data_IF_996798010405
#
_entry.id   IF_996798010405
#
_cell.length_a   1.000
_cell.length_b   1.000
_cell.length_c   1.000
_cell.angle_alpha   90.00
_cell.angle_beta   90.00
_cell.angle_gamma   90.00
#
_symmetry.space_group_name_H-M   'P 1'
#
loop_
_entity.id
_entity.type
_entity.pdbx_description
1 polymer ?
#
# COMPACT_ATOMS: atom_id res chain seq x y z
N UNK A 1 -34.19 -0.74 33.98
CA UNK A 1 -33.02 0.20 33.46
C UNK A 1 -33.96 1.52 33.23
N UNK A 2 -33.21 2.74 34.64
CA UNK A 2 -33.90 3.84 34.49
C UNK A 2 -33.45 4.53 33.66
N UNK A 3 -34.31 5.82 32.66
CA UNK A 3 -33.96 6.29 31.65
C UNK A 3 -32.82 7.45 32.01
N UNK A 4 -32.48 7.52 33.39
CA UNK A 4 -30.74 8.34 33.56
C UNK A 4 -29.74 7.40 33.22
N UNK A 5 -29.77 5.82 33.59
CA UNK A 5 -28.77 5.30 33.31
C UNK A 5 -28.76 5.37 31.66
N UNK A 6 -29.71 4.95 31.11
CA UNK A 6 -29.35 5.16 29.74
C UNK A 6 -29.05 6.20 28.71
N UNK A 7 -29.26 7.26 29.02
CA UNK A 7 -28.95 8.96 29.23
C UNK A 7 -27.47 9.23 29.39
N UNK A 8 -27.03 8.75 30.61
CA UNK A 8 -25.51 8.47 31.12
C UNK A 8 -24.50 7.56 30.15
N UNK A 9 -25.09 6.34 30.01
CA UNK A 9 -24.43 5.64 28.84
C UNK A 9 -24.33 5.75 27.23
N UNK A 10 -25.10 6.67 26.60
CA UNK A 10 -25.45 7.31 25.78
C UNK A 10 -24.61 8.45 25.60
N UNK A 11 -24.49 9.31 26.49
CA UNK A 11 -23.51 10.69 26.94
C UNK A 11 -22.07 9.95 26.98
N UNK A 12 -21.62 8.87 27.62
CA UNK A 12 -20.42 8.52 27.61
C UNK A 12 -19.98 7.75 26.04
N UNK A 13 -20.90 7.10 25.26
CA UNK A 13 -20.40 6.50 24.38
C UNK A 13 -19.86 7.69 22.99
N UNK A 14 -21.22 8.69 23.17
CA UNK A 14 -20.61 10.23 22.23
C UNK A 14 -19.88 10.46 22.61
N UNK A 15 -18.90 10.35 24.23
CA UNK A 15 -17.78 11.16 24.72
C UNK A 15 -16.33 10.24 23.52
N UNK A 16 -17.09 9.10 23.89
CA UNK A 16 -15.53 7.97 23.54
C UNK A 16 -15.32 8.56 21.59
N UNK A 17 -16.61 8.36 21.09
CA UNK A 17 -16.93 8.50 19.58
C UNK A 17 -16.27 10.04 19.21
N UNK A 18 -16.03 10.95 20.16
CA UNK A 18 -15.66 11.99 19.87
C UNK A 18 -14.30 12.56 20.39
N UNK A 19 -13.87 11.72 21.16
CA UNK A 19 -12.07 11.47 21.34
C UNK A 19 -11.75 10.87 20.69
N UNK A 20 -12.52 9.08 19.91
CA UNK A 20 -11.76 9.03 18.71
C UNK A 20 -11.25 9.79 17.59
N UNK A 21 -12.99 10.33 17.31
CA UNK A 21 -12.76 11.16 16.33
C UNK A 21 -11.52 12.51 15.80
N UNK A 22 -11.69 12.72 17.36
CA UNK A 22 -10.38 13.86 17.54
C UNK A 22 -9.12 13.56 17.36
N UNK A 23 -8.92 12.37 17.78
CA UNK A 23 -7.21 11.08 17.45
C UNK A 23 -7.23 10.92 16.72
N UNK A 24 -8.26 10.46 15.73
CA UNK A 24 -8.07 10.36 14.25
C UNK A 24 -7.78 11.46 13.46
N UNK A 25 -7.81 12.72 13.70
CA UNK A 25 -7.89 13.78 13.07
C UNK A 25 -6.90 14.37 13.57
N UNK A 26 -5.80 14.20 14.72
CA UNK A 26 -4.56 14.88 14.96
C UNK A 26 -3.75 13.65 14.47
N UNK A 27 -3.82 12.42 14.34
CA UNK A 27 -3.07 11.33 13.57
C UNK A 27 -3.52 11.88 12.22
N UNK A 28 -4.55 12.41 11.11
CA UNK A 28 -4.04 12.77 10.27
C UNK A 28 -3.77 13.97 9.78
N UNK A 29 -3.58 14.84 10.45
CA UNK A 29 -2.68 16.52 10.42
C UNK A 29 -1.26 16.29 10.62
N UNK A 30 -0.80 15.02 11.23
CA UNK A 30 0.68 14.71 11.71
C UNK A 30 0.57 13.95 10.84
N UNK A 31 0.15 12.76 10.13
CA UNK A 31 0.31 12.38 8.88
C UNK A 31 0.67 13.51 7.42
N UNK A 32 -0.22 14.51 7.19
CA UNK A 32 -0.21 15.67 6.43
C UNK A 32 0.97 16.60 6.60
N UNK A 33 1.27 17.01 8.04
CA UNK A 33 2.61 17.59 8.12
C UNK A 33 3.84 16.65 7.92
N UNK A 34 3.92 15.67 8.30
CA UNK A 34 4.79 14.54 7.88
C UNK A 34 5.01 14.20 5.95
N UNK A 35 4.03 14.13 5.42
CA UNK A 35 4.01 14.07 3.96
C UNK A 35 4.76 15.21 3.32
N UNK A 36 5.03 16.34 3.46
CA UNK A 36 5.78 17.63 2.87
C UNK A 36 6.94 17.40 3.28
N UNK A 37 7.85 16.56 4.25
CA UNK A 37 9.22 16.00 4.41
C UNK A 37 9.42 14.92 3.67
N UNK A 38 8.46 14.06 3.25
CA UNK A 38 9.20 12.74 2.18
C UNK A 38 9.94 13.46 1.14
N UNK A 39 10.71 12.82 0.86
CA UNK A 39 11.41 12.20 -0.19
C UNK A 39 11.02 12.26 -1.51
N UNK A 40 10.72 13.10 -2.73
CA UNK A 40 10.09 13.04 -3.57
C UNK A 40 9.83 11.37 -4.71
N UNK A 41 9.17 11.29 -5.01
CA UNK A 41 8.95 10.12 -6.21
C UNK A 41 9.67 9.84 -7.24
N UNK A 42 9.96 10.99 -7.62
CA UNK A 42 10.77 11.18 -9.21
C UNK A 42 12.33 10.82 -8.18
N UNK A 43 12.71 11.34 -7.73
CA UNK A 43 13.95 10.99 -6.45
C UNK A 43 14.33 9.53 -6.39
N UNK A 44 13.13 9.27 -5.48
CA UNK A 44 13.18 7.51 -5.59
C UNK A 44 13.10 6.87 -6.71
N UNK A 45 12.45 7.06 -7.70
CA UNK A 45 12.69 6.46 -8.90
C UNK A 45 14.47 6.94 -9.87
N UNK A 46 14.51 7.89 -9.66
CA UNK A 46 16.37 7.81 -9.60
C UNK A 46 17.41 6.89 -9.00
N UNK A 47 16.89 6.66 -7.70
CA UNK A 47 17.79 5.77 -7.08
C UNK A 47 17.51 4.64 -7.44
N UNK A 48 16.30 3.92 -7.78
CA UNK A 48 15.91 2.92 -7.95
C UNK A 48 16.15 2.17 -9.28
N UNK A 49 16.40 3.09 -10.30
CA UNK A 49 17.04 2.92 -11.70
C UNK A 49 18.06 3.32 -11.44
N UNK A 50 19.10 3.52 -10.55
CA UNK A 50 20.94 3.02 -10.13
C UNK A 50 21.10 2.07 -9.12
N UNK A 51 20.02 1.16 -8.89
CA UNK A 51 19.75 0.09 -7.83
C UNK A 51 20.22 0.13 -6.80
N UNK A 52 20.19 1.81 -6.39
CA UNK A 52 20.42 1.68 -4.84
C UNK A 52 19.60 2.77 -4.31
N UNK A 53 19.29 2.44 -3.17
CA UNK A 53 18.33 3.23 -2.51
C UNK A 53 18.37 3.87 -0.87
N UNK A 54 18.26 4.76 -0.70
CA UNK A 54 18.65 5.57 0.38
C UNK A 54 17.15 5.59 1.41
N UNK A 55 17.30 4.98 2.37
CA UNK A 55 16.33 4.48 3.48
C UNK A 55 16.78 4.99 4.68
N UNK A 56 16.55 6.25 4.99
CA UNK A 56 16.66 6.92 6.59
C UNK A 56 18.01 6.63 6.39
N UNK A 57 19.14 7.12 5.35
CA UNK A 57 20.60 7.01 5.82
C UNK A 57 21.21 6.08 5.79
N UNK A 58 20.40 4.65 5.43
CA UNK A 58 21.03 3.85 5.45
C UNK A 58 21.03 2.95 3.07
N UNK A 59 22.16 2.70 3.08
CA UNK A 59 22.12 2.56 1.95
C UNK A 59 21.66 0.75 0.96
N UNK A 60 20.68 0.41 0.89
CA UNK A 60 19.90 -0.08 0.14
C UNK A 60 20.36 -0.93 -1.38
N UNK A 61 20.80 -2.13 -1.51
CA UNK A 61 21.00 -2.37 -2.98
C UNK A 61 19.37 -2.95 -3.19
N UNK A 62 18.97 -2.42 -4.74
CA UNK A 62 18.11 -3.67 -4.62
C UNK A 62 18.22 -3.60 -6.32
N UNK A 63 17.38 -4.50 -6.79
CA UNK A 63 16.91 -4.83 -7.99
C UNK A 63 15.81 -5.28 -8.21
N UNK A 64 15.67 -5.59 -9.61
CA UNK A 64 14.19 -5.62 -10.09
C UNK A 64 14.09 -6.90 -10.52
N UNK A 65 13.29 -7.80 -10.22
CA UNK A 65 12.85 -9.16 -10.07
C UNK A 65 11.49 -9.15 -10.93
N UNK A 66 11.78 -10.38 -12.00
CA UNK A 66 10.96 -10.37 -12.93
C UNK A 66 9.76 -11.55 -11.69
N UNK A 67 8.73 -11.64 -11.87
CA UNK A 67 7.65 -12.76 -11.28
C UNK A 67 6.74 -13.12 -12.02
N UNK A 68 5.92 -13.94 -11.67
CA UNK A 68 4.47 -14.32 -12.27
C UNK A 68 5.15 -14.46 -13.88
N UNK A 69 5.78 -15.55 -13.82
CA UNK A 69 5.97 -16.30 -15.68
C UNK A 69 6.63 -15.09 -16.49
N UNK A 70 7.57 -14.11 -15.77
CA UNK A 70 7.90 -13.15 -16.08
C UNK A 70 7.06 -11.73 -16.61
N UNK A 71 6.39 -11.63 -16.33
CA UNK A 71 5.21 -10.44 -16.73
C UNK A 71 4.91 -9.33 -15.86
N UNK A 72 5.73 -9.72 -14.86
CA UNK A 72 6.01 -8.07 -13.82
C UNK A 72 7.41 -7.59 -13.02
N UNK A 73 7.81 -6.74 -12.98
CA UNK A 73 8.83 -6.56 -12.82
C UNK A 73 8.79 -6.12 -11.66
N UNK A 74 8.89 -6.80 -10.01
CA UNK A 74 9.57 -5.84 -8.87
C UNK A 74 10.67 -5.06 -7.99
N UNK A 75 10.53 -4.43 -7.72
CA UNK A 75 11.93 -4.14 -6.90
C UNK A 75 12.04 -5.25 -5.60
N UNK A 76 13.17 -5.66 -5.17
CA UNK A 76 13.46 -6.53 -4.05
C UNK A 76 14.66 -5.96 -3.50
N UNK A 77 15.10 -5.86 -1.91
CA UNK A 77 16.27 -5.43 -1.08
C UNK A 77 16.87 -7.00 -1.36
N UNK A 78 17.86 -7.57 -2.05
CA UNK A 78 18.54 -8.64 -2.33
C UNK A 78 18.93 -9.34 -0.68
N UNK A 79 19.79 -8.45 -0.27
CA UNK A 79 19.98 -8.45 1.21
C UNK A 79 19.47 -8.59 2.42
N UNK A 80 18.20 -8.18 2.10
CA UNK A 80 17.12 -8.19 3.04
C UNK A 80 15.62 -8.95 2.78
N UNK A 81 16.03 -9.92 2.05
CA UNK A 81 14.84 -10.87 1.61
C UNK A 81 15.41 -12.16 2.71
N UNK A 82 13.39 -12.37 3.64
CA UNK A 82 13.92 -13.39 4.23
C UNK A 82 12.64 -14.48 3.65
N UNK A 83 11.89 -14.36 3.01
CA UNK A 83 10.82 -15.01 2.21
C UNK A 83 10.82 -14.92 0.73
N UNK A 84 10.74 -15.67 0.03
CA UNK A 84 10.14 -15.82 -1.16
C UNK A 84 9.19 -16.79 -1.64
N UNK A 85 7.65 -16.89 -2.09
CA UNK A 85 6.85 -17.96 -2.36
C UNK A 85 6.41 -16.94 -3.82
N UNK A 86 6.68 -18.13 -4.59
CA UNK A 86 5.96 -17.57 -6.19
C UNK A 86 5.74 -19.12 -6.80
N UNK A 87 4.13 -18.91 -7.25
CA UNK A 87 3.81 -19.63 -8.19
C UNK A 87 3.44 -19.32 -9.25
N UNK A 88 2.65 -19.52 -10.06
CA UNK A 88 2.50 -19.50 -11.31
C UNK A 88 1.28 -18.13 -11.57
N UNK A 89 0.71 -17.49 -10.44
CA UNK A 89 -0.37 -16.63 -10.50
C UNK A 89 -0.16 -15.29 -9.25
N UNK A 90 0.95 -15.93 -8.34
CA UNK A 90 1.46 -15.49 -7.31
C UNK A 90 2.69 -15.32 -7.01
N UNK A 91 2.79 -14.09 -6.22
CA UNK A 91 3.81 -14.09 -5.91
C UNK A 91 4.06 -12.96 -4.39
N UNK A 92 4.60 -13.75 -3.42
CA UNK A 92 4.45 -12.75 -2.16
C UNK A 92 6.38 -13.22 -1.73
N UNK A 93 6.29 -11.63 -1.51
CA UNK A 93 8.08 -11.14 -0.78
C UNK A 93 7.79 -10.75 0.67
N UNK A 94 8.69 -11.39 1.36
CA UNK A 94 9.10 -10.55 2.41
C UNK A 94 10.25 -10.20 2.95
N UNK A 95 10.53 -8.76 3.18
CA UNK A 95 11.55 -8.45 3.73
C UNK A 95 12.06 -8.13 5.13
N UNK A 96 13.09 -8.63 5.74
CA UNK A 96 12.97 -8.58 7.37
C UNK A 96 13.30 -7.28 8.02
N UNK A 97 14.56 -6.66 7.64
CA UNK A 97 14.74 -5.41 8.54
C UNK A 97 14.11 -4.51 8.03
N UNK A 98 13.59 -4.32 6.74
CA UNK A 98 12.86 -2.97 6.40
C UNK A 98 11.14 -3.36 6.55
N UNK A 99 10.98 -4.90 7.04
CA UNK A 99 9.42 -5.11 7.62
C UNK A 99 8.60 -4.65 5.80
N UNK A 100 8.98 -4.60 4.93
CA UNK A 100 8.23 -4.77 3.67
C UNK A 100 7.59 -6.35 3.07
N UNK A 101 6.29 -5.97 2.87
CA UNK A 101 5.43 -7.27 2.19
C UNK A 101 5.11 -6.64 0.78
N UNK A 102 5.11 -7.86 -0.13
CA UNK A 102 5.22 -7.46 -1.45
C UNK A 102 3.96 -8.48 -1.62
N UNK A 103 2.86 -8.37 -1.70
CA UNK A 103 1.95 -9.74 -2.61
C UNK A 103 1.17 -8.86 -4.05
N UNK A 104 1.78 -10.06 -5.09
CA UNK A 104 0.97 -10.13 -6.58
C UNK A 104 0.64 -10.92 -6.92
N UNK A 105 -1.21 -10.51 -7.55
CA UNK A 105 -1.73 -11.72 -8.34
C UNK A 105 -1.64 -11.37 -9.43
N UNK A 106 -1.85 -12.34 -10.18
CA UNK A 106 -1.87 -11.78 -11.89
C UNK A 106 -3.04 -12.94 -11.89
N UNK A 107 -3.89 -12.76 -13.00
CA UNK A 107 -5.39 -13.10 -13.18
C UNK A 107 -5.54 -13.22 -14.76
N UNK A 108 -5.66 -14.53 -15.18
CA UNK A 108 -5.91 -14.38 -17.03
C UNK A 108 -7.69 -13.90 -17.58
N UNK A 109 -8.38 -13.20 -16.74
CA UNK A 109 -8.95 -12.76 -16.86
C UNK A 109 -9.14 -10.81 -17.12
N UNK A 110 -9.69 -10.41 -17.79
CA UNK A 110 -10.28 -9.04 -17.99
C UNK A 110 -10.74 -8.74 -16.41
N UNK A 111 -10.50 -7.37 -15.62
CA UNK A 111 -11.16 -6.46 -15.05
C UNK A 111 -10.29 -5.73 -15.11
N UNK A 112 -12.10 -4.21 -15.26
CA UNK A 112 -12.23 -3.03 -15.19
C UNK A 112 -12.29 -2.78 -14.33
N UNK A 113 -11.80 -1.20 -13.92
CA UNK A 113 -11.66 -0.67 -12.68
C UNK A 113 -12.02 1.16 -13.77
N UNK A 114 -12.89 1.64 -13.42
CA UNK A 114 -13.25 2.89 -14.42
C UNK A 114 -12.11 3.95 -13.88
N UNK A 115 -11.98 3.86 -12.37
CA UNK A 115 -10.91 4.76 -11.89
C UNK A 115 -10.58 4.79 -10.33
N UNK A 116 -9.66 5.25 -9.82
CA UNK A 116 -9.12 5.49 -8.52
C UNK A 116 -10.32 5.28 -7.39
N UNK A 117 -11.13 5.79 -7.44
CA UNK A 117 -12.59 6.05 -6.38
C UNK A 117 -13.29 4.81 -6.20
N UNK A 118 -13.73 3.93 -7.65
CA UNK A 118 -13.99 2.86 -7.49
C UNK A 118 -13.24 1.86 -6.84
N UNK A 119 -11.93 2.00 -7.53
CA UNK A 119 -11.52 0.48 -6.24
C UNK A 119 -11.00 0.93 -5.63
N UNK A 120 -11.05 2.57 -4.69
CA UNK A 120 -10.65 2.15 -3.49
C UNK A 120 -12.39 1.78 -2.63
N UNK A 121 -13.29 2.16 -2.86
CA UNK A 121 -14.82 1.78 -2.76
C UNK A 121 -14.53 0.22 -2.55
N UNK A 122 -14.16 -0.52 -3.76
CA UNK A 122 -14.04 -2.10 -3.45
C UNK A 122 -13.28 -2.65 -2.56
N UNK A 123 -12.24 -2.08 -2.17
CA UNK A 123 -11.10 -2.37 -1.18
C UNK A 123 -11.81 -2.01 0.26
N UNK A 124 -12.49 -1.37 0.36
CA UNK A 124 -13.19 -1.00 1.56
C UNK A 124 -14.22 -2.25 1.69
N UNK A 125 -15.25 -2.31 0.68
CA UNK A 125 -15.71 -3.23 0.83
C UNK A 125 -15.54 -4.84 1.31
N UNK A 126 -14.52 -4.80 0.69
CA UNK A 126 -13.39 -6.11 0.33
C UNK A 126 -12.95 -6.43 1.95
N UNK A 127 -12.26 -5.08 2.23
CA UNK A 127 -12.02 -5.80 4.05
C UNK A 127 -12.73 -5.23 5.13
N UNK A 128 -13.88 -4.71 4.59
CA UNK A 128 -15.18 -4.93 5.48
C UNK A 128 -16.11 -6.20 5.60
N UNK A 129 -16.04 -7.12 4.50
CA UNK A 129 -16.06 -8.66 3.93
C UNK A 129 -15.35 -9.42 5.17
N UNK A 130 -13.86 -9.05 4.84
CA UNK A 130 -13.01 -9.89 6.15
C UNK A 130 -12.99 -9.50 6.91
N UNK A 131 -14.23 -9.00 7.97
CA UNK A 131 -13.52 -8.13 9.39
C UNK A 131 -12.48 -7.84 9.34
N UNK A 132 -12.05 -7.00 8.57
CA UNK A 132 -11.05 -6.52 9.17
C UNK A 132 -11.27 -4.82 8.84
N UNK A 133 -10.30 -3.90 9.87
CA UNK A 133 -10.61 -2.47 9.93
C UNK A 133 -9.80 -1.92 9.06
N UNK A 134 -10.00 -1.11 8.14
CA UNK A 134 -9.32 -0.62 7.06
C UNK A 134 -9.48 0.98 6.88
N UNK A 135 -8.78 1.73 7.41
CA UNK A 135 -8.75 3.17 7.25
C UNK A 135 -8.08 4.15 5.92
N UNK A 136 -8.99 4.33 4.80
CA UNK A 136 -8.53 4.62 3.89
C UNK A 136 -8.18 5.92 4.01
N UNK A 137 -6.79 6.13 2.94
CA UNK A 137 -5.58 7.63 3.30
C UNK A 137 -6.09 8.41 1.93
N UNK A 138 -5.27 7.77 0.51
CA UNK A 138 -5.29 8.25 -0.17
C UNK A 138 -5.17 7.26 -1.44
N UNK A 139 -5.57 7.80 -2.76
CA UNK A 139 -6.03 6.97 -4.13
C UNK A 139 -5.76 7.82 -5.17
N UNK A 140 -4.88 7.16 -6.08
CA UNK A 140 -4.86 7.99 -7.27
C UNK A 140 -4.41 6.58 -8.83
N UNK A 141 -4.09 7.46 -9.81
CA UNK A 141 -3.97 6.79 -10.98
C UNK A 141 -2.13 6.80 -11.27
N UNK A 142 -1.21 6.14 -11.38
CA UNK A 142 0.18 6.24 -11.81
C UNK A 142 0.22 5.70 -13.48
N UNK A 143 1.04 6.03 -13.85
CA UNK A 143 1.63 5.81 -15.26
C UNK A 143 2.51 4.87 -14.88
N UNK A 144 2.63 3.53 -15.72
CA UNK A 144 4.55 2.23 -15.96
C UNK A 144 4.12 1.99 -17.20
N UNK A 145 5.02 2.41 -18.13
CA UNK A 145 5.29 2.45 -19.25
C UNK A 145 4.08 2.62 -20.11
N UNK A 146 3.29 1.81 -20.82
CA UNK A 146 2.07 1.98 -21.72
C UNK A 146 1.04 1.84 -20.84
N UNK A 147 1.02 1.51 -19.35
CA UNK A 147 0.09 1.00 -18.38
C UNK A 147 -0.36 1.90 -17.47
N UNK A 148 -1.87 1.64 -17.57
CA UNK A 148 -1.94 2.87 -15.58
C UNK A 148 -2.32 2.06 -14.60
N UNK A 149 -1.72 2.25 -14.04
CA UNK A 149 -1.71 1.79 -11.89
C UNK A 149 -2.32 2.55 -11.50
N UNK A 150 -3.92 2.17 -11.13
CA UNK A 150 -4.43 2.42 -10.10
C UNK A 150 -3.87 1.93 -8.51
N UNK A 151 -3.73 3.03 -7.62
CA UNK A 151 -3.31 3.01 -6.33
C UNK A 151 -4.15 3.20 -5.06
N UNK A 152 -4.42 2.75 -4.01
CA UNK A 152 -5.40 2.74 -3.03
C UNK A 152 -4.22 2.67 -1.55
N UNK A 153 -3.96 3.46 -0.96
CA UNK A 153 -3.31 3.81 0.49
C UNK A 153 -4.08 3.46 2.05
N UNK A 154 -3.80 3.11 2.64
CA UNK A 154 -4.94 2.81 3.81
C UNK A 154 -4.04 2.11 4.52
N UNK A 155 -4.40 2.20 6.06
CA UNK A 155 -3.90 1.68 7.29
C UNK A 155 -4.89 0.37 7.28
N UNK A 156 -4.44 -0.63 7.86
CA UNK A 156 -5.32 -1.73 8.32
C UNK A 156 -4.95 -2.04 9.70
N UNK A 157 -5.79 -2.61 10.47
CA UNK A 157 -5.18 -3.10 11.72
C UNK A 157 -4.34 -4.71 11.48
N UNK A 158 -3.84 -4.94 12.57
CA UNK A 158 -3.19 -6.41 12.87
C UNK A 158 -3.17 -7.10 13.80
N UNK A 159 -3.13 -7.98 14.42
CA UNK A 159 -2.86 -8.38 15.77
C UNK A 159 -1.37 -7.73 16.64
N UNK A 160 -0.22 -6.97 15.73
CA UNK A 160 0.75 -6.69 15.85
C UNK A 160 0.58 -5.39 15.85
N UNK A 161 -0.29 -4.45 15.44
CA UNK A 161 -0.53 -3.29 15.26
C UNK A 161 -1.32 -2.64 14.21
N UNK A 162 -0.58 -1.30 13.27
CA UNK A 162 -1.13 -0.76 12.59
C UNK A 162 -0.11 -1.08 10.88
N UNK A 163 -0.76 -1.43 10.38
CA UNK A 163 0.10 -1.41 8.92
C UNK A 163 -0.55 -0.66 7.85
N UNK A 164 0.44 -0.30 7.46
CA UNK A 164 0.39 0.74 6.03
C UNK A 164 0.18 -0.01 5.05
N UNK A 165 -0.59 -0.25 4.06
CA UNK A 165 -1.16 -0.83 2.81
C UNK A 165 -1.29 -0.08 1.82
N UNK A 166 -0.22 0.00 0.42
CA UNK A 166 -0.61 0.32 -0.81
C UNK A 166 -0.99 -0.55 -1.87
N UNK A 167 -2.59 -0.68 -1.91
CA UNK A 167 -3.23 -1.50 -2.76
C UNK A 167 -2.79 -1.14 -4.46
N UNK A 168 -2.57 -1.94 -5.48
CA UNK A 168 -2.59 -1.52 -6.69
C UNK A 168 -3.69 -2.23 -7.51
N UNK A 169 -3.83 -2.14 -8.95
CA UNK A 169 -4.64 -2.87 -9.97
C UNK A 169 -3.64 -2.28 -11.07
N UNK A 170 -3.58 -3.01 -11.79
CA UNK A 170 -3.39 -2.89 -13.46
C UNK A 170 -4.84 -3.55 -14.55
N UNK A 171 -5.63 -3.12 -14.67
CA UNK A 171 -6.30 -3.99 -15.61
C UNK A 171 -6.04 -3.55 -16.99
N UNK A 172 -6.10 -5.11 -17.98
CA UNK A 172 -6.43 -5.10 -19.18
C UNK A 172 -7.02 -6.10 -19.98
N UNK A 173 -7.20 -5.84 -21.12
CA UNK A 173 -8.34 -6.21 -22.04
C UNK A 173 -8.03 -8.09 -22.35
N UNK A 174 -7.27 -8.72 -21.65
CA UNK A 174 -7.34 -9.63 -21.39
C UNK A 174 -6.64 -10.27 -20.21
N UNK A 175 -5.50 -9.30 -19.23
CA UNK A 175 -5.13 -10.01 -17.72
C UNK A 175 -5.51 -8.72 -17.19
N UNK A 176 -5.40 -9.17 -15.74
CA UNK A 176 -5.16 -8.11 -14.71
C UNK A 176 -4.32 -8.35 -13.32
N UNK A 177 -3.70 -7.50 -12.30
CA UNK A 177 -2.47 -7.99 -12.02
C UNK A 177 -3.36 -6.78 -10.67
N UNK A 178 -3.13 -7.73 -10.08
CA UNK A 178 -3.70 -6.87 -8.89
C UNK A 178 -2.41 -7.22 -7.38
N UNK A 179 -2.38 -6.06 -6.42
CA UNK A 179 -1.61 -6.25 -5.31
C UNK A 179 -1.03 -5.66 -4.32
N UNK A 180 -0.40 -5.34 -3.50
CA UNK A 180 -0.07 -4.72 -2.59
C UNK A 180 1.52 -4.63 -2.26
N UNK A 181 1.88 -3.70 -1.52
CA UNK A 181 3.02 -3.42 -0.57
C UNK A 181 2.63 -3.15 0.26
N UNK A 182 2.96 -3.78 1.91
CA UNK A 182 2.64 -3.50 3.22
C UNK A 182 4.38 -3.05 4.04
N UNK A 183 4.10 -2.15 4.82
CA UNK A 183 5.10 -2.05 6.04
C UNK A 183 4.14 -1.35 7.04
N UNK A 184 5.19 -1.69 8.09
CA UNK A 184 4.80 -0.99 9.51
C UNK A 184 4.26 0.60 9.37
N UNK A 185 3.23 0.57 10.23
CA UNK A 185 2.67 1.80 9.92
C UNK A 185 3.64 3.47 10.60
N UNK A 186 4.59 2.59 11.44
CA UNK A 186 5.39 4.36 11.59
C UNK A 186 6.41 4.16 10.07
N UNK A 187 6.23 3.00 9.53
CA UNK A 187 7.54 3.21 8.41
C UNK A 187 6.62 4.11 7.41
N UNK A 188 5.79 4.20 7.21
CA UNK A 188 4.94 4.62 6.12
C UNK A 188 5.37 6.18 5.15
N UNK A 189 6.29 6.96 6.34
CA UNK A 189 6.59 8.41 5.89
C UNK A 189 8.00 8.27 5.37
N UNK A 190 8.51 6.88 5.29
CA UNK A 190 9.89 6.86 4.49
C UNK A 190 9.69 5.86 3.59
N UNK A 191 8.44 5.11 3.27
CA UNK A 191 7.87 3.91 2.36
C UNK A 191 6.98 4.26 1.19
N UNK A 192 5.85 5.01 1.48
CA UNK A 192 5.02 5.05 1.25
C UNK A 192 5.28 5.72 -0.34
N UNK A 193 6.17 7.11 -0.82
CA UNK A 193 6.79 7.38 -1.74
C UNK A 193 7.61 6.60 -2.29
N UNK A 194 8.70 5.40 -1.91
CA UNK A 194 9.13 4.46 -2.22
C UNK A 194 8.06 3.31 -3.21
N UNK A 195 7.15 3.06 -2.66
CA UNK A 195 5.87 2.57 -3.47
C UNK A 195 5.40 2.92 -4.82
N UNK A 196 4.98 3.88 -4.18
CA UNK A 196 4.68 4.74 -5.30
C UNK A 196 5.54 4.77 -6.57
N UNK A 197 6.93 5.22 -6.08
CA UNK A 197 8.00 5.04 -7.37
C UNK A 197 7.77 3.48 -7.97
N UNK A 198 8.37 2.06 -6.95
CA UNK A 198 8.43 0.94 -7.72
C UNK A 198 7.10 0.92 -8.05
N UNK A 199 5.49 1.11 -8.35
CA UNK A 199 4.58 0.75 -9.31
C UNK A 199 5.00 2.16 -10.41
N UNK A 200 5.59 2.58 -10.73
CA UNK A 200 5.83 3.56 -11.54
C UNK A 200 7.00 2.86 -12.96
N UNK A 201 7.54 1.77 -12.08
CA UNK A 201 8.48 1.22 -13.08
C UNK A 201 8.31 -0.08 -12.79
N UNK A 202 7.01 -0.54 -12.40
CA UNK A 202 6.82 -1.98 -12.73
C UNK A 202 6.41 -2.78 -13.87
N UNK A 203 6.18 -1.79 -15.23
CA UNK A 203 6.08 -2.87 -16.33
C UNK A 203 7.22 -1.92 -17.00
N UNK A 204 7.96 -2.44 -17.87
CA UNK A 204 9.11 -2.05 -18.48
C UNK A 204 8.35 -1.25 -19.52
N UNK A 205 9.11 0.07 -20.12
CA UNK A 205 8.98 0.42 -21.55
C UNK A 205 9.30 -0.35 -22.85
N UNK A 206 8.16 -1.18 -23.60
CA UNK A 206 8.75 -1.53 -24.39
C UNK A 206 9.63 -0.89 -25.64
N UNK A 207 10.69 -1.26 -25.69
CA UNK A 207 12.00 -1.19 -26.62
C UNK A 207 10.98 -1.13 -27.79
#
# INVERSE_FOLDING_TARGET
MHLDEKLLQMRMERKKQEEVKKHLQDIKEDILRQEREQKPIQEWVRELTCNLVDIKGVKYVCEKKRVVDNHIGIYIFPEDVEKIIEDSNVATIIHHTLEIGINVTFLNQPAVIKNQKEFQAKLIRQYKQDKLDYCPLDAGVLTSGKYKVCFAEGIATSAVGGVFINNFFCGGKKRTIIGNYSCRLTERYSLGNLFRAMLTQMFEEDK
#
